data_IF_247253105000
#
_entry.id   IF_247253105000
#
_cell.length_a   1.000
_cell.length_b   1.000
_cell.length_c   1.000
_cell.angle_alpha   90.00
_cell.angle_beta   90.00
_cell.angle_gamma   90.00
#
_symmetry.space_group_name_H-M   'P 1'
#
loop_
_entity.id
_entity.type
_entity.pdbx_description
1 polymer ?
#
# COMPACT_ATOMS: atom_id res chain seq x y z
N UNK A 1 2.95 21.68 -2.24
CA UNK A 1 1.62 20.70 -3.39
C UNK A 1 1.15 19.69 -2.49
N UNK A 2 1.92 18.57 -2.72
CA UNK A 2 1.44 17.00 -2.29
C UNK A 2 0.33 17.59 -0.77
N UNK A 3 0.89 17.97 0.22
CA UNK A 3 0.17 18.16 1.90
C UNK A 3 -0.87 19.00 1.66
N UNK A 4 -1.35 20.22 0.32
CA UNK A 4 -2.32 20.59 0.01
C UNK A 4 -3.61 19.87 -0.15
N UNK A 5 -2.75 18.83 -1.17
CA UNK A 5 -3.77 17.84 -1.81
C UNK A 5 -4.65 16.93 -1.07
N UNK A 6 -3.76 16.40 -0.04
CA UNK A 6 -3.69 15.04 1.40
C UNK A 6 -5.11 15.99 2.06
N UNK A 7 -4.55 17.24 2.33
CA UNK A 7 -5.46 18.23 3.44
C UNK A 7 -6.85 18.38 2.82
N UNK A 8 -7.23 18.79 1.00
CA UNK A 8 -7.99 18.74 0.70
C UNK A 8 -9.18 17.43 0.33
N UNK A 9 -8.32 16.63 0.62
CA UNK A 9 -9.21 14.84 0.76
C UNK A 9 -10.10 14.80 2.71
N UNK A 10 -9.12 15.49 3.47
CA UNK A 10 -9.18 15.39 4.98
C UNK A 10 -8.80 14.23 5.51
N UNK A 11 -7.33 14.25 4.68
CA UNK A 11 -6.01 13.15 4.56
C UNK A 11 -5.37 14.03 5.78
N UNK A 12 -4.17 13.10 6.39
CA UNK A 12 -3.79 13.24 7.36
C UNK A 12 -1.94 13.48 6.77
N UNK A 13 -1.11 14.29 7.15
CA UNK A 13 0.42 14.48 6.64
C UNK A 13 0.67 12.97 6.07
N UNK A 14 0.66 12.12 6.59
CA UNK A 14 1.49 11.04 6.58
C UNK A 14 0.53 9.60 5.89
N UNK A 15 -0.36 10.02 5.24
CA UNK A 15 -0.95 9.86 4.38
C UNK A 15 -0.04 9.42 2.62
N UNK A 16 -0.70 8.58 1.45
CA UNK A 16 0.26 8.70 0.39
C UNK A 16 -0.56 8.69 -0.66
N UNK A 17 -0.04 9.23 -1.80
CA UNK A 17 -0.66 9.26 -3.26
C UNK A 17 -0.08 7.92 -4.05
N UNK A 18 -1.02 7.21 -4.48
CA UNK A 18 -0.43 6.17 -5.44
C UNK A 18 -1.44 6.64 -6.66
N UNK A 19 -0.32 6.44 -7.66
CA UNK A 19 -0.76 6.85 -9.19
C UNK A 19 -0.24 5.86 -10.34
N UNK A 20 -0.94 5.39 -11.04
CA UNK A 20 -0.88 4.13 -12.00
C UNK A 20 -1.13 4.41 -13.37
N UNK A 21 -1.06 5.88 -13.61
CA UNK A 21 -1.70 6.09 -15.18
C UNK A 21 -0.22 6.18 -16.33
N UNK A 22 0.65 7.12 -15.58
CA UNK A 22 2.10 7.72 -15.99
C UNK A 22 3.22 6.65 -15.71
N UNK A 23 3.62 6.08 -16.58
CA UNK A 23 4.78 5.31 -16.67
C UNK A 23 6.12 5.58 -15.94
N UNK A 24 6.67 4.97 -14.89
CA UNK A 24 7.89 5.66 -14.80
C UNK A 24 9.05 5.06 -15.78
N UNK A 25 9.86 6.36 -16.30
CA UNK A 25 10.81 6.01 -17.51
C UNK A 25 12.37 5.92 -16.21
N UNK A 26 12.06 4.73 -16.00
CA UNK A 26 13.09 3.89 -14.91
C UNK A 26 14.93 3.73 -15.84
N UNK A 27 14.78 3.99 -16.80
CA UNK A 27 15.86 3.71 -18.01
C UNK A 27 16.39 5.13 -18.12
N UNK A 28 15.77 6.06 -17.84
CA UNK A 28 16.47 7.21 -17.59
C UNK A 28 16.61 7.71 -16.12
N UNK A 29 16.88 7.20 -14.91
CA UNK A 29 16.46 7.75 -14.10
C UNK A 29 15.80 7.84 -13.24
N UNK A 30 14.62 8.08 -13.89
CA UNK A 30 13.11 8.05 -12.80
C UNK A 30 12.91 7.47 -12.22
N UNK A 31 12.55 8.00 -10.55
CA UNK A 31 12.47 7.37 -9.57
C UNK A 31 10.73 6.99 -9.23
N UNK A 32 10.52 5.88 -8.99
CA UNK A 32 9.02 5.67 -8.84
C UNK A 32 8.74 6.52 -7.16
N UNK A 33 9.43 6.33 -6.26
CA UNK A 33 8.66 7.56 -4.80
C UNK A 33 9.09 8.67 -5.70
N UNK A 34 8.01 9.33 -5.04
CA UNK A 34 8.44 10.94 -5.15
C UNK A 34 7.93 11.72 -4.24
N UNK A 35 8.51 13.05 -3.57
CA UNK A 35 8.05 13.89 -2.97
C UNK A 35 8.52 13.14 -1.60
N UNK A 36 9.59 12.60 -0.97
CA UNK A 36 9.98 11.85 0.20
C UNK A 36 8.84 11.03 0.68
N UNK A 37 8.45 9.85 -0.48
CA UNK A 37 7.86 9.44 -0.10
C UNK A 37 6.14 9.08 -0.13
N UNK A 38 5.94 10.28 -0.44
CA UNK A 38 4.13 11.04 -0.43
C UNK A 38 3.69 10.54 -1.45
N UNK A 39 4.47 10.55 -2.59
CA UNK A 39 3.73 10.01 -3.93
C UNK A 39 4.49 8.85 -4.71
N UNK A 40 3.43 7.80 -4.92
CA UNK A 40 4.12 6.73 -5.38
C UNK A 40 3.46 6.16 -6.71
N UNK A 41 4.67 6.22 -7.77
CA UNK A 41 4.05 5.85 -9.53
C UNK A 41 4.41 4.36 -9.54
N UNK A 42 3.34 3.81 -9.73
CA UNK A 42 3.14 2.23 -9.68
C UNK A 42 3.52 1.65 -11.05
N UNK A 43 2.81 2.55 -11.88
CA UNK A 43 2.79 1.80 -13.76
C UNK A 43 4.54 2.27 -14.07
N UNK A 44 4.63 0.68 -14.54
CA UNK A 44 5.83 0.40 -14.97
C UNK A 44 6.02 0.11 -16.27
N UNK A 45 4.75 0.52 -17.18
CA UNK A 45 4.34 -0.14 -18.40
C UNK A 45 4.34 -1.18 -18.80
N UNK A 46 3.66 -2.27 -17.99
CA UNK A 46 3.62 -3.87 -17.56
C UNK A 46 3.48 -4.29 -19.56
N UNK A 47 2.89 -3.67 -20.88
CA UNK A 47 2.79 -3.94 -21.76
C UNK A 47 4.18 -3.93 -22.37
N UNK A 48 4.33 -5.00 -23.07
CA UNK A 48 5.79 -5.49 -23.86
C UNK A 48 6.38 -4.04 -24.84
N UNK A 49 5.09 -3.14 -25.50
CA UNK A 49 5.28 -2.54 -26.28
C UNK A 49 5.88 -1.23 -25.31
N UNK A 50 5.99 -1.09 -23.84
CA UNK A 50 6.49 -0.22 -22.93
C UNK A 50 7.67 -0.19 -22.30
N UNK A 51 8.07 -1.71 -22.50
CA UNK A 51 9.24 -1.82 -21.33
C UNK A 51 10.77 -1.29 -22.22
N UNK A 52 10.44 -1.49 -23.57
CA UNK A 52 11.61 -1.00 -23.94
C UNK A 52 11.93 0.73 -24.12
N UNK A 53 11.02 1.18 -23.71
CA UNK A 53 11.13 3.13 -23.13
C UNK A 53 11.06 2.83 -21.97
N UNK A 54 10.31 2.41 -20.99
CA UNK A 54 10.70 2.07 -19.54
C UNK A 54 11.39 1.36 -18.95
N UNK A 55 12.28 0.45 -19.31
CA UNK A 55 13.31 -0.17 -18.70
C UNK A 55 12.56 -0.98 -17.57
N UNK A 56 11.52 -1.33 -17.51
CA UNK A 56 11.15 -2.25 -16.66
C UNK A 56 9.34 -2.78 -16.97
N UNK A 57 9.65 -3.88 -16.44
CA UNK A 57 7.98 -4.32 -16.65
C UNK A 57 6.86 -3.92 -15.71
N UNK A 58 7.29 -3.48 -14.72
CA UNK A 58 6.43 -3.17 -13.87
C UNK A 58 6.42 -2.90 -12.13
N UNK A 59 5.53 -2.09 -11.09
CA UNK A 59 5.99 -2.18 -9.70
C UNK A 59 4.47 -3.25 -9.18
N UNK A 60 4.85 -3.46 -7.79
CA UNK A 60 3.82 -4.34 -6.80
C UNK A 60 4.20 -2.85 -5.81
N UNK A 61 3.35 -2.65 -5.19
CA UNK A 61 3.28 -1.65 -4.01
C UNK A 61 2.41 -2.96 -2.81
N UNK A 62 3.51 -2.86 -2.36
CA UNK A 62 2.79 -4.22 -0.96
C UNK A 62 3.13 -3.12 0.38
N UNK A 63 1.71 -3.42 0.72
CA UNK A 63 1.44 -2.70 2.42
C UNK A 63 0.88 -3.48 2.96
N UNK A 64 1.28 -3.52 4.28
CA UNK A 64 1.16 -4.85 5.56
C UNK A 64 1.89 -3.98 6.97
N UNK A 65 1.05 -4.95 7.64
CA UNK A 65 1.76 -4.24 9.13
C UNK A 65 2.75 -3.64 9.93
N UNK A 66 4.21 -4.02 8.72
CA UNK A 66 5.63 -3.57 9.26
C UNK A 66 5.53 -2.05 8.02
N UNK A 67 4.58 -1.68 7.52
CA UNK A 67 5.00 -0.76 6.46
C UNK A 67 4.60 -0.98 4.97
N UNK A 68 5.10 0.03 4.07
CA UNK A 68 5.18 -0.12 3.00
C UNK A 68 5.90 -0.23 1.66
N UNK A 69 6.16 -0.91 1.04
CA UNK A 69 7.39 -0.81 0.09
C UNK A 69 7.23 -1.57 -1.42
N UNK A 70 7.67 -0.91 -2.14
CA UNK A 70 7.91 -0.95 -3.89
C UNK A 70 8.85 -2.16 -4.07
N UNK A 71 7.91 -2.98 -5.20
CA UNK A 71 8.74 -4.25 -5.56
C UNK A 71 8.85 -3.36 -7.37
N UNK A 72 10.01 -3.61 -7.79
CA UNK A 72 9.98 -3.18 -9.02
C UNK A 72 10.73 -4.37 -9.92
N UNK A 73 9.64 -5.00 -10.83
CA UNK A 73 10.18 -5.65 -11.35
C UNK A 73 10.76 -6.42 -13.01
N UNK A 74 11.56 -6.58 -13.11
CA UNK A 74 12.52 -6.49 -14.43
C UNK A 74 11.41 -7.44 -15.23
N UNK A 75 11.85 -6.84 -17.07
CA UNK A 75 10.97 -7.57 -17.51
C UNK A 75 11.63 -9.39 -17.91
N UNK A 76 10.69 -9.88 -18.07
CA UNK A 76 10.04 -11.36 -18.11
C UNK A 76 11.16 -11.66 -19.53
N UNK A 77 12.36 -12.05 -19.81
CA UNK A 77 13.07 -12.68 -20.65
C UNK A 77 12.61 -13.66 -22.01
N UNK A 78 12.17 -14.66 -21.93
CA UNK A 78 11.56 -15.41 -22.46
C UNK A 78 10.90 -17.01 -21.83
N UNK A 79 10.33 -17.64 -22.23
CA UNK A 79 9.46 -18.84 -21.77
C UNK A 79 10.42 -19.71 -21.96
N UNK A 80 11.65 -20.02 -23.05
CA UNK A 80 12.53 -20.92 -23.20
C UNK A 80 14.04 -20.49 -22.30
N UNK A 81 14.00 -19.64 -21.29
CA UNK A 81 15.00 -18.94 -20.48
C UNK A 81 14.58 -19.46 -19.49
N UNK A 82 13.29 -19.27 -19.11
CA UNK A 82 12.73 -19.77 -17.82
C UNK A 82 12.67 -21.28 -17.55
N UNK A 83 12.23 -21.98 -18.32
CA UNK A 83 12.25 -23.51 -18.67
C UNK A 83 13.77 -24.34 -18.63
N UNK A 84 14.57 -23.64 -19.50
CA UNK A 84 15.97 -24.77 -19.73
C UNK A 84 16.68 -24.16 -18.74
N UNK A 85 17.14 -22.62 -18.23
CA UNK A 85 18.03 -22.22 -17.54
C UNK A 85 17.38 -22.25 -16.15
N UNK A 86 16.10 -21.99 -15.62
CA UNK A 86 15.36 -22.10 -14.53
C UNK A 86 15.41 -20.86 -14.14
N UNK A 87 15.84 -19.54 -14.66
CA UNK A 87 15.78 -18.28 -14.40
C UNK A 87 14.35 -17.86 -13.72
N UNK A 88 14.78 -16.96 -12.50
CA UNK A 88 13.45 -16.34 -12.03
C UNK A 88 13.40 -15.29 -12.65
N UNK A 89 12.36 -14.22 -12.12
CA UNK A 89 12.25 -12.82 -12.38
C UNK A 89 12.88 -12.43 -11.46
N UNK A 90 13.99 -11.30 -11.27
CA UNK A 90 14.36 -10.73 -10.47
C UNK A 90 13.75 -9.60 -10.08
N UNK A 91 13.66 -9.00 -9.07
CA UNK A 91 13.12 -7.50 -8.24
C UNK A 91 13.41 -6.87 -7.34
N UNK A 92 13.79 -5.91 -7.45
CA UNK A 92 14.19 -4.97 -6.95
C UNK A 92 13.13 -4.33 -5.44
N UNK A 93 13.48 -4.42 -4.45
CA UNK A 93 12.80 -4.04 -3.42
C UNK A 93 12.93 -2.07 -2.65
N UNK A 94 12.24 -1.37 -2.33
CA UNK A 94 12.77 -0.03 -2.67
C UNK A 94 11.36 0.02 -1.23
N UNK A 95 12.15 0.08 0.19
CA UNK A 95 11.30 0.17 1.38
C UNK A 95 10.92 1.99 1.28
N UNK A 96 9.57 2.24 1.05
CA UNK A 96 8.87 3.81 1.11
C UNK A 96 8.98 4.29 2.39
N UNK A 97 8.38 2.83 3.69
CA UNK A 97 7.76 3.81 4.84
C UNK A 97 8.13 2.62 5.91
N UNK A 98 8.57 1.91 6.82
CA UNK A 98 8.70 1.35 7.64
C UNK A 98 7.60 2.31 9.44
N UNK A 99 7.19 0.58 9.84
CA UNK A 99 6.19 1.66 10.57
C UNK A 99 7.28 1.01 11.86
N UNK A 100 7.75 2.06 12.86
CA UNK A 100 8.04 2.22 14.20
C UNK A 100 8.08 1.10 14.97
N UNK A 101 6.70 0.51 14.98
CA UNK A 101 6.14 -0.98 15.66
C UNK A 101 5.04 -1.70 14.67
N UNK A 102 5.04 -2.89 14.90
CA UNK A 102 3.89 -3.93 13.88
C UNK A 102 2.44 -2.93 14.61
N UNK A 103 1.97 -2.63 13.24
CA UNK A 103 0.58 -1.90 13.16
C UNK A 103 -0.23 -3.26 13.53
N UNK A 104 -1.71 -3.10 14.58
CA UNK A 104 -2.33 -3.92 14.52
C UNK A 104 -4.07 -3.70 14.24
N UNK A 105 -4.69 -4.44 13.92
CA UNK A 105 -6.29 -4.23 13.34
C UNK A 105 -6.76 -2.60 14.47
N UNK A 106 -6.27 -2.85 15.50
CA UNK A 106 -6.80 -1.86 16.67
C UNK A 106 -6.09 -0.37 16.96
N UNK A 107 -5.12 -0.32 15.79
CA UNK A 107 -4.56 0.92 15.57
C UNK A 107 -4.99 1.67 14.23
N UNK A 108 -5.97 0.84 13.08
CA UNK A 108 -6.77 1.38 12.18
C UNK A 108 -8.11 1.95 12.68
N UNK A 109 -8.43 2.83 11.60
CA UNK A 109 -10.33 3.10 11.82
C UNK A 109 -11.10 2.18 11.99
N UNK A 110 -10.88 1.23 11.37
CA UNK A 110 -11.80 -0.47 11.40
C UNK A 110 -11.60 -0.25 12.99
N UNK A 111 -10.47 -0.72 13.48
CA UNK A 111 -10.12 -1.43 15.01
C UNK A 111 -10.62 -0.47 15.45
N UNK A 112 -10.46 1.08 15.46
CA UNK A 112 -11.20 2.14 16.42
C UNK A 112 -12.68 1.80 16.60
N UNK A 113 -13.39 2.03 15.29
CA UNK A 113 -14.96 1.89 15.67
C UNK A 113 -15.44 0.56 15.96
N UNK A 114 -14.36 -0.78 15.79
CA UNK A 114 -14.68 -1.96 16.58
C UNK A 114 -14.55 -2.22 18.64
N UNK A 115 -13.71 -1.21 18.05
CA UNK A 115 -13.70 -0.98 20.39
C UNK A 115 -14.58 0.18 20.30
N UNK A 116 -14.92 0.93 20.20
CA UNK A 116 -16.74 1.43 20.53
C UNK A 116 -17.41 0.56 20.54
N UNK A 117 -17.51 0.00 19.29
CA UNK A 117 -18.49 -0.99 19.60
C UNK A 117 -18.83 -1.73 20.18
N UNK A 118 -18.15 -2.46 20.34
CA UNK A 118 -18.03 -3.37 22.04
C UNK A 118 -17.59 -2.58 23.36
N UNK A 119 -17.35 -1.48 23.42
CA UNK A 119 -17.47 -0.47 24.62
C UNK A 119 -18.90 -0.40 24.52
N UNK A 120 -20.06 -0.11 23.81
CA UNK A 120 -21.26 -0.14 23.50
C UNK A 120 -22.43 -1.07 24.07
N UNK A 121 -22.03 -2.39 23.70
CA UNK A 121 -22.34 -3.65 23.51
C UNK A 121 -22.02 -4.06 25.41
N UNK A 122 -20.72 -3.84 26.25
CA UNK A 122 -20.20 -4.50 27.30
C UNK A 122 -21.46 -3.18 28.21
N UNK A 123 -21.65 -1.83 27.93
CA UNK A 123 -22.71 -1.04 28.66
C UNK A 123 -24.10 -1.64 28.27
N UNK A 124 -24.51 -1.90 27.50
CA UNK A 124 -25.87 -2.38 27.08
C UNK A 124 -26.14 -3.89 27.85
N UNK A 125 -24.78 -5.19 27.90
CA UNK A 125 -25.06 -6.51 28.79
C UNK A 125 -25.27 -5.63 30.41
N UNK A 126 -24.42 -4.70 30.69
CA UNK A 126 -24.52 -4.39 31.94
C UNK A 126 -25.46 -3.77 32.83
N UNK A 127 -26.44 -3.37 31.27
CA UNK A 127 -27.75 -2.88 31.42
C UNK A 127 -28.74 -3.63 31.71
N UNK A 128 -28.43 -4.42 31.03
CA UNK A 128 -29.26 -5.78 31.16
C UNK A 128 -29.35 -6.72 32.46
N UNK A 129 -27.59 -7.12 32.84
CA UNK A 129 -27.31 -7.55 34.04
C UNK A 129 -28.37 -7.10 35.10
N UNK A 130 -28.04 -5.67 35.15
CA UNK A 130 -28.35 -4.72 36.34
C UNK A 130 -30.23 -4.43 36.58
N UNK A 131 -30.73 -4.96 36.13
CA UNK A 131 -32.28 -4.61 35.39
C UNK A 131 -32.76 -3.40 34.97
N UNK A 132 -31.68 -2.60 34.62
CA UNK A 132 -31.90 -1.45 34.28
C UNK A 132 -32.82 -1.51 32.98
N UNK A 133 -32.72 -2.58 32.21
CA UNK A 133 -33.40 -2.72 30.68
C UNK A 133 -33.97 -3.93 31.11
N UNK A 134 -35.01 -3.94 31.20
CA UNK A 134 -36.08 -5.09 31.00
C UNK A 134 -36.52 -5.74 29.40
N UNK A 135 -36.11 -6.64 28.65
CA UNK A 135 -36.90 -7.20 27.56
C UNK A 135 -38.60 -7.92 27.77
N UNK A 136 -39.17 -7.15 26.44
CA UNK A 136 -40.67 -6.89 27.11
C UNK A 136 -41.20 -8.27 26.04
#
# INVERSE_FOLDING_TARGET
MVNRILKEFGLDEDAHIVNGHVPVLQISGESPVKCNGKVLVIDGGFSKAYQAKTGIAGYTLIYNSYGMMLVAHEPFSSTEDAIERETDIHSDRIMVKMAPRRMLVGDSDTGRELKERIGELLQLLAAYRSGQIIEK
#
